data_IF_190349013083
#
_entry.id   IF_190349013083
#
_cell.length_a   1.000
_cell.length_b   1.000
_cell.length_c   1.000
_cell.angle_alpha   90.00
_cell.angle_beta   90.00
_cell.angle_gamma   90.00
#
_symmetry.space_group_name_H-M   'P 1'
#
loop_
_entity.id
_entity.type
_entity.pdbx_description
1 polymer ?
#
# COMPACT_ATOMS: atom_id res chain seq x y z
N UNK A 1 19.77 1.59 25.92
CA UNK A 1 18.57 1.40 26.07
C UNK A 1 18.49 0.23 24.78
N UNK A 2 17.51 -0.46 25.01
CA UNK A 2 17.43 -2.21 24.12
C UNK A 2 16.14 -1.31 23.18
N UNK A 3 17.08 -1.53 21.50
CA UNK A 3 16.81 -1.29 20.64
C UNK A 3 15.70 -2.08 20.02
N UNK A 4 14.10 -1.98 20.69
CA UNK A 4 13.30 -3.29 20.33
C UNK A 4 12.75 -2.91 18.68
N UNK A 5 13.63 -3.59 17.80
CA UNK A 5 12.62 -3.67 16.26
C UNK A 5 11.57 -3.59 16.19
N UNK A 6 10.96 -2.71 16.04
CA UNK A 6 9.44 -2.96 15.39
C UNK A 6 9.19 -3.39 13.93
N UNK A 7 8.81 -5.00 14.48
CA UNK A 7 8.42 -5.91 13.29
C UNK A 7 7.77 -5.81 12.70
N UNK A 8 6.45 -4.94 12.92
CA UNK A 8 5.75 -4.60 12.07
C UNK A 8 5.96 -3.42 11.53
N UNK A 9 7.00 -2.56 11.53
CA UNK A 9 7.55 -1.51 10.40
C UNK A 9 7.96 -2.44 9.05
N UNK A 10 8.61 -3.63 9.92
CA UNK A 10 9.78 -4.50 9.42
C UNK A 10 8.98 -5.39 8.24
N UNK A 11 7.89 -5.80 8.73
CA UNK A 11 6.68 -6.58 7.52
C UNK A 11 6.26 -5.60 7.00
N UNK A 12 5.76 -4.41 7.11
CA UNK A 12 5.08 -3.51 5.81
C UNK A 12 6.14 -3.32 5.44
N UNK A 13 7.23 -2.97 5.23
CA UNK A 13 8.52 -2.34 4.73
C UNK A 13 8.78 -3.71 3.39
N UNK A 14 8.65 -4.69 3.72
CA UNK A 14 9.25 -6.02 2.96
C UNK A 14 7.86 -6.33 2.21
N UNK A 15 6.20 -6.06 2.50
CA UNK A 15 5.56 -6.58 1.50
C UNK A 15 4.86 -5.06 0.91
N UNK A 16 4.95 -3.80 1.20
CA UNK A 16 5.05 -2.86 0.29
C UNK A 16 4.56 -2.64 -1.16
N UNK A 17 6.19 -3.09 -1.96
CA UNK A 17 6.06 -3.23 -3.24
C UNK A 17 5.62 -4.51 -3.39
N UNK A 18 4.86 -5.47 -3.17
CA UNK A 18 4.19 -6.27 -3.69
C UNK A 18 2.88 -6.00 -3.77
N UNK A 19 2.27 -5.46 -2.40
CA UNK A 19 0.83 -4.63 -2.55
C UNK A 19 0.69 -3.26 -3.46
N UNK A 20 1.85 -2.58 -3.60
CA UNK A 20 1.59 -1.56 -4.75
C UNK A 20 1.91 -2.24 -6.09
N UNK A 21 2.82 -3.10 -6.35
CA UNK A 21 2.52 -3.96 -7.57
C UNK A 21 1.31 -4.62 -8.00
N UNK A 22 0.57 -5.08 -6.84
CA UNK A 22 -0.83 -5.54 -7.02
C UNK A 22 -1.83 -4.42 -7.34
N UNK A 23 -1.85 -3.74 -6.51
CA UNK A 23 -2.69 -2.03 -6.60
C UNK A 23 -2.06 -1.63 -7.95
N UNK A 24 -1.27 -1.53 -8.84
CA UNK A 24 -0.86 -0.75 -9.91
C UNK A 24 -1.18 -1.71 -11.36
N UNK A 25 -1.59 -2.88 -10.99
CA UNK A 25 -2.73 -4.01 -11.76
C UNK A 25 -4.01 -3.31 -12.19
N UNK A 26 -4.48 -2.47 -11.23
CA UNK A 26 -6.02 -2.20 -10.80
C UNK A 26 -6.40 -0.84 -10.73
N UNK A 27 -5.21 -0.27 -10.57
CA UNK A 27 -5.38 1.08 -10.19
C UNK A 27 -3.88 1.95 -10.40
N UNK A 28 -3.41 1.91 -11.49
CA UNK A 28 -2.01 2.52 -11.74
C UNK A 28 -1.69 4.24 -11.24
N UNK A 29 -2.57 4.95 -11.15
CA UNK A 29 -2.57 6.23 -11.09
C UNK A 29 -2.28 6.69 -9.38
N UNK A 30 -3.51 5.69 -8.55
CA UNK A 30 -3.23 5.47 -7.44
C UNK A 30 -1.92 5.06 -6.22
N UNK A 31 -0.87 3.66 -7.06
CA UNK A 31 0.01 3.06 -7.22
C UNK A 31 1.17 3.99 -6.89
N UNK A 32 0.83 4.92 -8.31
CA UNK A 32 2.07 5.88 -8.42
C UNK A 32 1.86 7.02 -7.73
N UNK A 33 1.06 7.32 -7.11
CA UNK A 33 1.03 8.44 -6.10
C UNK A 33 1.88 7.86 -5.02
N UNK A 34 1.05 6.97 -4.34
CA UNK A 34 1.69 6.36 -3.41
C UNK A 34 3.13 5.93 -3.34
N UNK A 35 3.96 5.63 -4.72
CA UNK A 35 5.30 5.19 -4.59
C UNK A 35 5.72 6.82 -4.55
N UNK A 36 5.54 7.74 -5.10
CA UNK A 36 5.73 8.97 -4.82
C UNK A 36 5.94 9.47 -3.56
N UNK A 37 4.71 9.26 -3.16
CA UNK A 37 4.81 9.82 -1.45
C UNK A 37 5.68 9.00 -0.59
N UNK A 38 6.25 7.43 -1.04
CA UNK A 38 7.32 6.84 -0.24
C UNK A 38 8.49 6.88 -0.29
N UNK A 39 8.66 7.55 -1.53
CA UNK A 39 9.97 8.20 -2.44
C UNK A 39 10.45 9.57 -1.54
N UNK A 40 9.49 10.35 -1.39
CA UNK A 40 9.45 11.55 -0.76
C UNK A 40 9.42 12.04 0.70
N UNK A 41 9.32 10.49 1.18
CA UNK A 41 9.30 10.25 3.20
C UNK A 41 7.94 11.10 3.26
N UNK A 42 6.45 11.88 2.80
CA UNK A 42 5.64 12.29 2.66
C UNK A 42 4.57 11.96 3.77
N UNK A 43 4.64 10.59 3.89
CA UNK A 43 3.84 9.79 4.95
C UNK A 43 4.67 8.79 5.56
N UNK A 44 3.96 8.48 6.67
CA UNK A 44 4.50 7.16 7.45
C UNK A 44 4.48 6.23 6.87
N UNK A 45 4.99 4.92 6.80
CA UNK A 45 4.89 3.12 6.21
C UNK A 45 3.44 2.63 6.25
N UNK A 46 2.79 2.98 8.06
CA UNK A 46 1.45 2.68 8.39
C UNK A 46 0.53 3.67 7.36
N UNK A 47 0.71 4.79 6.92
CA UNK A 47 -0.57 5.35 6.19
C UNK A 47 -0.67 4.85 4.78
N UNK A 48 0.73 4.51 4.24
CA UNK A 48 1.00 4.19 3.09
C UNK A 48 0.70 2.48 2.91
N UNK A 49 1.16 1.96 4.05
CA UNK A 49 -0.05 0.16 4.12
C UNK A 49 -1.26 0.54 3.84
N UNK A 50 -2.21 1.19 4.57
CA UNK A 50 -3.42 1.76 4.43
C UNK A 50 -4.19 1.84 3.32
N UNK A 51 -3.17 3.20 2.94
CA UNK A 51 -3.76 3.30 1.49
C UNK A 51 -3.83 2.66 0.34
N UNK A 52 -2.86 1.67 0.12
CA UNK A 52 -2.65 0.74 -0.66
C UNK A 52 -4.05 -0.33 -0.33
N UNK A 53 -4.16 -1.07 0.61
CA UNK A 53 -5.23 -1.87 1.12
C UNK A 53 -6.63 -0.58 0.81
N UNK A 54 -7.04 0.30 1.21
CA UNK A 54 -8.21 0.87 0.57
C UNK A 54 -8.17 0.67 -0.99
N UNK A 55 -7.23 0.92 -1.50
CA UNK A 55 -7.32 1.17 -3.15
C UNK A 55 -7.44 -0.22 -3.79
N UNK A 56 -7.02 -1.34 -2.80
CA UNK A 56 -7.32 -2.60 -3.75
C UNK A 56 -8.39 -3.11 -3.04
N UNK A 57 -9.14 -2.96 -1.86
CA UNK A 57 -10.87 -3.54 -1.31
C UNK A 57 -11.54 -2.48 -2.39
N UNK A 58 -11.60 -1.18 -2.74
CA UNK A 58 -12.08 -0.18 -3.83
C UNK A 58 -12.21 -1.02 -5.23
N UNK A 59 -10.94 -1.41 -5.43
CA UNK A 59 -10.62 -2.30 -6.97
C UNK A 59 -11.88 -3.57 -7.00
N UNK A 60 -12.07 -4.15 -5.92
CA UNK A 60 -12.55 -5.47 -5.15
C UNK A 60 -14.15 -5.60 -5.71
N UNK A 61 -14.85 -4.37 -5.32
CA UNK A 61 -16.34 -4.00 -5.68
C UNK A 61 -16.57 -3.58 -6.61
N UNK A 62 -16.09 -4.09 -7.77
CA UNK A 62 -16.44 -3.14 -9.24
C UNK A 62 -16.65 -4.45 -10.23
N UNK A 63 -16.55 -5.58 -9.53
CA UNK A 63 -16.67 -6.95 -10.18
C UNK A 63 -17.68 -7.42 -9.96
N UNK A 64 -19.07 -7.26 -9.35
CA UNK A 64 -20.04 -8.03 -8.88
C UNK A 64 -21.01 -7.63 -9.48
N UNK A 65 -21.25 -6.46 -10.17
CA UNK A 65 -22.68 -5.99 -11.14
C UNK A 65 -22.44 -6.60 -12.55
N UNK A 66 -23.04 -8.02 -13.20
CA UNK A 66 -23.76 -8.29 -14.02
C UNK A 66 -24.39 -9.63 -14.05
N UNK A 67 -25.70 -8.87 -13.80
CA UNK A 67 -26.62 -9.85 -13.94
C UNK A 67 -27.39 -9.72 -15.34
#
# INVERSE_FOLDING_TARGET
>A
MKNTINMELVKIRAFLPEKLTELSNKNEALALEILRMWGNGDKPLRDLWTLVHQGLERGEHNGEHSN
#
